data_IF_313619335750
#
_entry.id   IF_313619335750
#
_cell.length_a   1.000
_cell.length_b   1.000
_cell.length_c   1.000
_cell.angle_alpha   90.00
_cell.angle_beta   90.00
_cell.angle_gamma   90.00
#
_symmetry.space_group_name_H-M   'P 1'
#
loop_
_entity.id
_entity.type
_entity.pdbx_description
1 polymer ?
#
# COMPACT_ATOMS: atom_id res chain seq x y z
N UNK A 1 8.67 -8.23 18.95
CA UNK A 1 8.07 -9.39 18.43
C UNK A 1 6.43 -8.39 18.67
N UNK A 2 5.76 -8.63 17.88
CA UNK A 2 4.37 -8.22 17.27
C UNK A 2 3.27 -9.17 17.64
N UNK A 3 2.35 -9.05 18.27
CA UNK A 3 1.85 -10.79 18.67
C UNK A 3 0.21 -10.19 18.17
N UNK A 4 -0.95 -10.59 17.20
CA UNK A 4 -1.65 -10.94 16.94
C UNK A 4 -3.10 -12.26 17.93
N UNK A 5 -3.96 -11.31 18.05
CA UNK A 5 -4.90 -12.21 19.13
C UNK A 5 -6.29 -12.12 18.32
N UNK A 6 -6.35 -13.44 17.35
CA UNK A 6 -7.87 -13.49 16.96
C UNK A 6 -8.83 -14.11 17.54
N UNK A 7 -10.21 -13.26 18.17
CA UNK A 7 -10.75 -14.20 18.83
C UNK A 7 -12.58 -14.49 17.44
N UNK A 8 -13.36 -15.63 18.25
CA UNK A 8 -14.54 -15.56 17.17
C UNK A 8 -14.62 -16.26 16.46
N UNK A 9 -13.27 -16.82 15.96
CA UNK A 9 -13.26 -17.32 14.82
C UNK A 9 -14.46 -18.87 14.11
N UNK A 10 -15.56 -18.78 13.46
CA UNK A 10 -16.25 -19.40 13.23
C UNK A 10 -15.24 -21.15 13.12
N UNK A 11 -15.99 -22.00 13.76
CA UNK A 11 -15.37 -22.98 13.94
C UNK A 11 -15.07 -24.05 12.66
N UNK A 12 -15.92 -23.80 11.92
CA UNK A 12 -15.48 -24.15 10.14
C UNK A 12 -14.49 -23.71 9.80
N UNK A 13 -14.19 -22.44 9.67
CA UNK A 13 -13.09 -22.01 9.33
C UNK A 13 -11.77 -22.39 10.09
N UNK A 14 -11.72 -22.25 11.49
CA UNK A 14 -11.14 -23.15 12.23
C UNK A 14 -10.46 -24.76 11.52
N UNK A 15 -11.75 -25.35 11.42
CA UNK A 15 -11.17 -26.91 11.08
C UNK A 15 -10.97 -26.37 9.75
N UNK A 16 -10.84 -25.92 8.79
CA UNK A 16 -10.11 -25.66 7.46
C UNK A 16 -8.77 -25.53 7.78
N UNK A 17 -8.39 -24.41 8.56
CA UNK A 17 -7.32 -23.95 8.73
C UNK A 17 -5.99 -24.83 9.29
N UNK A 18 -7.04 -25.76 10.10
CA UNK A 18 -5.80 -27.05 10.78
C UNK A 18 -5.56 -27.84 9.33
N UNK A 19 -6.68 -28.79 8.77
CA UNK A 19 -6.88 -29.32 7.62
C UNK A 19 -5.43 -28.63 6.71
N UNK A 20 -5.46 -27.61 6.57
CA UNK A 20 -4.77 -26.82 5.23
C UNK A 20 -3.28 -26.57 6.02
N UNK A 21 -3.33 -26.04 7.39
CA UNK A 21 -1.59 -26.70 8.04
C UNK A 21 -1.18 -28.32 7.61
N UNK A 22 -1.85 -28.70 8.14
CA UNK A 22 -1.38 -30.30 7.84
C UNK A 22 -1.19 -30.62 6.58
N UNK A 23 -1.76 -30.19 5.48
CA UNK A 23 -1.22 -30.50 4.26
C UNK A 23 0.30 -29.74 3.83
N UNK A 24 0.36 -28.58 4.59
CA UNK A 24 1.24 -27.83 4.03
C UNK A 24 2.64 -27.90 5.29
N UNK A 25 2.60 -29.47 5.91
CA UNK A 25 3.68 -29.77 7.05
C UNK A 25 4.03 -28.81 8.08
N UNK A 26 2.99 -27.29 8.58
CA UNK A 26 3.38 -26.48 9.20
C UNK A 26 2.34 -26.57 10.53
N UNK A 27 2.27 -26.00 11.96
CA UNK A 27 1.82 -25.62 12.53
C UNK A 27 0.55 -24.63 12.11
N UNK A 28 -0.76 -24.38 12.96
CA UNK A 28 -1.43 -23.59 12.77
C UNK A 28 -1.31 -21.96 12.66
N UNK A 29 -0.34 -21.73 13.59
CA UNK A 29 0.58 -20.35 13.43
C UNK A 29 1.44 -20.28 12.58
N UNK A 30 2.25 -21.51 12.20
CA UNK A 30 3.21 -21.19 10.92
C UNK A 30 1.88 -20.73 9.81
N UNK A 31 1.07 -21.62 9.71
CA UNK A 31 0.00 -21.59 8.24
C UNK A 31 -0.36 -20.09 8.29
N UNK A 32 -1.11 -19.66 9.51
CA UNK A 32 -1.59 -18.33 9.10
C UNK A 32 -0.54 -17.62 9.29
N UNK A 33 0.82 -17.28 9.26
CA UNK A 33 1.72 -16.32 9.17
C UNK A 33 1.98 -16.39 7.84
N UNK A 34 1.99 -17.91 7.07
CA UNK A 34 2.25 -18.03 5.53
C UNK A 34 1.09 -17.22 5.01
N UNK A 35 -0.07 -17.16 5.06
CA UNK A 35 -1.28 -16.91 4.41
C UNK A 35 -1.61 -15.35 4.36
N UNK A 36 -0.80 -14.58 5.99
CA UNK A 36 -1.05 -13.02 5.76
C UNK A 36 0.69 -12.70 5.16
N UNK A 37 1.46 -12.84 4.77
CA UNK A 37 2.61 -12.58 4.11
C UNK A 37 2.18 -12.82 2.89
N UNK A 38 1.20 -14.24 2.29
CA UNK A 38 1.18 -13.98 0.64
C UNK A 38 -0.08 -13.02 0.69
N UNK A 39 -0.82 -12.46 1.77
CA UNK A 39 -2.06 -11.73 1.36
C UNK A 39 -1.55 -10.31 1.29
N UNK A 40 -0.47 -9.93 2.81
CA UNK A 40 0.44 -8.52 2.03
C UNK A 40 1.20 -8.55 0.70
N UNK A 41 1.37 -9.56 0.14
CA UNK A 41 2.57 -9.27 -1.32
C UNK A 41 1.59 -9.07 -2.39
N UNK A 42 -0.09 -9.38 -1.90
CA UNK A 42 -1.53 -9.09 -2.98
C UNK A 42 -1.92 -7.54 -2.87
N UNK A 43 -1.32 -7.27 -1.26
CA UNK A 43 -2.23 -5.96 -0.89
C UNK A 43 -1.76 -4.73 -1.85
N UNK A 44 -2.52 -3.69 -2.47
CA UNK A 44 -2.11 -2.32 -2.98
C UNK A 44 -1.24 -1.96 -1.94
N UNK A 45 0.25 -1.62 -1.81
CA UNK A 45 1.05 -0.80 -1.33
C UNK A 45 0.38 0.07 -1.57
N UNK A 46 -0.22 0.80 -0.13
CA UNK A 46 -0.41 2.20 0.24
C UNK A 46 1.02 3.10 -0.13
N UNK A 47 0.75 3.42 -0.93
CA UNK A 47 2.16 4.55 -1.67
C UNK A 47 2.19 5.43 -0.06
N UNK A 48 2.74 5.08 0.82
CA UNK A 48 3.12 6.45 1.35
C UNK A 48 2.92 7.04 0.59
N UNK A 49 2.59 8.38 1.78
CA UNK A 49 2.63 9.46 0.48
C UNK A 49 3.40 10.01 0.18
N UNK A 50 4.16 9.30 -1.31
CA UNK A 50 5.57 10.22 -1.91
C UNK A 50 5.73 11.89 -1.62
N UNK A 51 6.24 11.75 -0.10
CA UNK A 51 5.72 13.49 -0.04
C UNK A 51 6.19 14.47 -1.12
N UNK A 52 5.50 15.10 -2.16
CA UNK A 52 5.93 15.52 -3.53
C UNK A 52 7.08 16.52 -3.36
N UNK A 53 8.64 15.86 -3.87
CA UNK A 53 9.55 16.98 -3.85
C UNK A 53 9.73 17.71 -4.62
N UNK A 54 8.84 18.96 -4.50
CA UNK A 54 9.22 20.16 -4.99
C UNK A 54 10.36 20.78 -5.10
N UNK A 55 11.06 19.97 -6.19
CA UNK A 55 12.53 20.76 -6.89
C UNK A 55 12.26 21.98 -7.49
N UNK A 56 12.65 23.15 -6.66
CA UNK A 56 12.06 24.29 -7.42
C UNK A 56 13.61 24.87 -7.84
N UNK A 57 13.60 25.49 -9.08
CA UNK A 57 15.18 26.14 -9.76
C UNK A 57 14.77 27.53 -9.65
N UNK A 58 15.79 28.37 -9.09
CA UNK A 58 15.52 29.42 -9.32
C UNK A 58 15.98 29.94 -10.43
N UNK A 59 15.21 30.30 -11.28
CA UNK A 59 16.10 30.87 -12.42
C UNK A 59 15.05 32.43 -12.14
N UNK A 60 16.30 33.32 -12.15
CA UNK A 60 16.59 34.68 -11.69
C UNK A 60 15.51 35.61 -11.94
N UNK A 61 14.71 35.45 -13.25
CA UNK A 61 13.69 36.69 -13.57
C UNK A 61 11.92 36.51 -12.68
N UNK A 62 11.78 37.42 -12.48
CA UNK A 62 10.06 37.10 -11.89
C UNK A 62 9.09 36.85 -13.12
N UNK A 63 8.75 35.89 -13.40
CA UNK A 63 7.76 35.92 -14.43
C UNK A 63 6.42 35.31 -13.33
N UNK A 64 5.08 36.05 -13.90
CA UNK A 64 3.97 35.92 -13.07
C UNK A 64 2.79 35.10 -13.59
N UNK A 65 3.51 33.88 -14.20
CA UNK A 65 2.64 33.21 -15.31
C UNK A 65 1.27 33.32 -15.44
N UNK A 66 1.42 34.54 -15.88
CA UNK A 66 0.14 34.87 -16.55
C UNK A 66 -0.30 34.28 -17.72
N UNK A 67 -1.69 34.34 -17.93
CA UNK A 67 -2.13 33.71 -19.29
C UNK A 67 -1.72 34.80 -20.57
N UNK A 68 -1.43 35.76 -20.29
CA UNK A 68 -1.31 36.85 -21.38
C UNK A 68 -0.11 36.81 -21.46
N UNK A 69 0.73 36.30 -20.42
CA UNK A 69 2.38 36.23 -20.52
C UNK A 69 3.03 34.74 -21.44
N UNK A 70 1.93 33.82 -21.06
CA UNK A 70 2.21 33.13 -21.67
C UNK A 70 2.09 32.36 -23.04
N UNK A 71 0.94 33.02 -23.70
CA UNK A 71 0.08 32.77 -24.92
C UNK A 71 0.06 34.00 -25.46
N UNK A 72 0.00 35.13 -25.12
CA UNK A 72 -0.12 36.52 -25.91
C UNK A 72 -1.38 36.59 -26.01
N UNK A 73 -1.44 37.65 -27.27
CA UNK A 73 -3.37 37.86 -27.52
C UNK A 73 -3.66 36.91 -28.82
N UNK A 74 -2.89 35.57 -28.64
CA UNK A 74 -3.01 34.34 -29.66
C UNK A 74 -4.22 33.30 -28.78
N UNK A 75 -4.29 33.37 -27.61
CA UNK A 75 -4.92 32.89 -27.06
C UNK A 75 -6.26 32.59 -27.06
N UNK A 76 -7.07 32.56 -28.26
CA UNK A 76 -8.43 32.79 -28.49
C UNK A 76 -9.16 32.05 -29.87
#
# INVERSE_FOLDING_TARGET
MKTILIRDIDPQIYSALKRLASLHHRSLQGELHAIIEQAVKKAPLRSETEELQLITVNTGGKSTWRREEIYGDKGR
#
